data_IF_478889219404
#
_entry.id   IF_478889219404
#
_cell.length_a   1.000
_cell.length_b   1.000
_cell.length_c   1.000
_cell.angle_alpha   90.00
_cell.angle_beta   90.00
_cell.angle_gamma   90.00
#
_symmetry.space_group_name_H-M   'P 1'
#
loop_
_entity.id
_entity.type
_entity.pdbx_description
1 polymer ?
#
# COMPACT_ATOMS: atom_id res chain seq x y z
N UNK A 1 2.74 -7.24 21.45
CA UNK A 1 1.59 -6.22 21.32
C UNK A 1 1.96 -4.86 21.56
N UNK A 2 3.04 -4.10 22.35
CA UNK A 2 3.72 -3.16 22.53
C UNK A 2 4.04 -2.91 21.23
N UNK A 3 4.88 -3.39 20.32
CA UNK A 3 5.49 -2.69 19.34
C UNK A 3 4.69 -2.69 18.08
N UNK A 4 3.14 -3.18 17.80
CA UNK A 4 2.36 -2.73 17.57
C UNK A 4 1.32 -1.46 17.60
N UNK A 5 1.44 -0.97 18.88
CA UNK A 5 1.21 0.14 19.10
C UNK A 5 2.06 1.02 18.41
N UNK A 6 3.09 1.06 19.45
CA UNK A 6 4.17 2.18 18.43
C UNK A 6 4.13 1.94 17.19
N UNK A 7 4.77 1.01 16.57
CA UNK A 7 4.60 1.47 14.48
C UNK A 7 3.27 2.04 14.30
N UNK A 8 1.72 2.00 14.97
CA UNK A 8 0.53 3.03 15.04
C UNK A 8 0.73 4.00 14.94
N UNK A 9 1.62 4.53 16.18
CA UNK A 9 1.62 5.87 16.65
C UNK A 9 2.68 6.49 15.65
N UNK A 10 3.57 5.94 15.00
CA UNK A 10 4.63 6.37 14.24
C UNK A 10 4.03 6.71 12.98
N UNK A 11 3.01 5.40 12.52
CA UNK A 11 2.31 6.01 11.32
C UNK A 11 1.25 7.13 11.25
N UNK A 12 0.74 7.22 12.31
CA UNK A 12 -0.30 8.14 12.52
C UNK A 12 0.70 9.71 12.74
N UNK A 13 2.01 9.87 12.90
CA UNK A 13 2.39 11.22 13.29
C UNK A 13 2.83 10.94 11.79
N UNK A 14 3.81 10.27 10.80
CA UNK A 14 3.77 10.44 9.59
C UNK A 14 2.78 11.25 8.64
N UNK A 15 1.72 10.27 8.70
CA UNK A 15 0.54 10.93 7.81
C UNK A 15 -0.05 12.31 8.56
N UNK A 16 0.01 12.85 9.93
CA UNK A 16 -0.02 14.13 9.89
C UNK A 16 1.07 15.01 9.13
N UNK A 17 2.45 14.45 9.64
CA UNK A 17 3.24 15.13 8.70
C UNK A 17 3.36 15.33 6.99
N UNK A 18 2.50 14.34 6.16
CA UNK A 18 1.89 14.54 4.95
C UNK A 18 0.97 15.67 5.25
N UNK A 19 0.05 15.67 5.87
CA UNK A 19 -0.86 16.42 5.80
C UNK A 19 -0.58 18.19 5.85
N UNK A 20 0.00 18.13 6.90
CA UNK A 20 0.60 19.94 7.15
C UNK A 20 1.47 19.90 5.91
N UNK A 21 2.10 19.33 5.30
CA UNK A 21 2.93 19.68 3.92
C UNK A 21 2.45 19.73 2.67
N UNK A 22 1.12 19.30 3.10
CA UNK A 22 0.20 19.26 1.87
C UNK A 22 -0.81 20.65 1.74
N UNK A 23 -1.24 20.70 3.17
CA UNK A 23 -1.65 22.18 3.50
C UNK A 23 -0.96 23.56 3.41
N UNK A 24 0.58 23.69 3.37
CA UNK A 24 1.17 24.68 3.70
C UNK A 24 1.94 24.90 2.20
N UNK A 25 2.51 23.49 1.32
CA UNK A 25 2.73 23.74 0.41
C UNK A 25 1.99 23.63 -0.81
N UNK A 26 1.60 22.72 -1.08
CA UNK A 26 0.23 21.65 -2.35
C UNK A 26 -0.55 22.51 -2.44
N UNK A 27 -1.63 23.55 -1.15
CA UNK A 27 -2.43 24.56 -1.62
C UNK A 27 -2.12 25.22 -2.44
N UNK A 28 -2.96 25.91 -3.42
CA UNK A 28 -2.80 26.34 -5.09
C UNK A 28 -1.67 26.77 -5.67
N UNK A 29 -0.70 25.01 -5.48
CA UNK A 29 0.20 25.16 -6.05
C UNK A 29 -0.31 24.67 -7.71
N UNK A 30 0.44 25.46 -8.55
CA UNK A 30 -0.05 25.40 -9.96
C UNK A 30 -0.12 24.23 -10.96
N UNK A 31 1.12 23.12 -10.43
CA UNK A 31 1.18 21.89 -10.88
C UNK A 31 0.41 21.10 -10.27
N UNK A 32 -0.37 21.49 -8.92
CA UNK A 32 -1.47 20.53 -8.42
C UNK A 32 -2.52 20.57 -9.32
N UNK A 33 -3.26 19.35 -9.68
CA UNK A 33 -4.62 19.19 -10.32
C UNK A 33 -5.55 19.94 -9.31
N UNK A 34 -6.50 21.25 -10.04
CA UNK A 34 -7.64 21.99 -9.90
C UNK A 34 -8.46 20.80 -8.98
N UNK A 35 -8.82 19.32 -9.53
CA UNK A 35 -9.63 18.54 -9.22
C UNK A 35 -8.82 16.78 -9.38
N UNK A 36 -9.41 16.35 -8.57
CA UNK A 36 -9.19 15.05 -8.58
C UNK A 36 -9.88 13.71 -9.69
N UNK A 37 -9.41 14.60 -11.04
CA UNK A 37 -10.06 14.07 -12.36
C UNK A 37 -8.41 12.79 -11.56
N UNK A 38 -9.19 11.79 -12.08
CA UNK A 38 -8.44 10.17 -12.19
C UNK A 38 -7.62 10.11 -13.67
N UNK A 39 -6.71 11.25 -13.73
CA UNK A 39 -5.28 10.25 -14.15
C UNK A 39 -4.14 10.17 -13.58
N UNK A 40 -3.97 9.28 -12.98
CA UNK A 40 -2.63 9.53 -11.90
C UNK A 40 -1.24 9.65 -12.18
N UNK A 41 -1.21 10.70 -13.92
CA UNK A 41 -0.20 11.04 -14.06
C UNK A 41 0.34 12.60 -13.86
N UNK A 42 -0.32 13.75 -12.98
CA UNK A 42 -0.06 14.56 -12.32
C UNK A 42 0.35 14.68 -11.10
N UNK A 43 0.18 13.41 -10.02
CA UNK A 43 0.86 13.25 -9.15
C UNK A 43 1.91 12.65 -9.14
N UNK A 44 2.19 11.88 -10.41
CA UNK A 44 3.87 11.01 -10.98
C UNK A 44 4.42 12.80 -10.74
N UNK A 45 4.62 13.74 -11.20
CA UNK A 45 5.59 14.81 -11.81
C UNK A 45 5.70 15.18 -10.04
N UNK A 46 4.93 15.73 -9.37
CA UNK A 46 5.14 16.45 -8.48
C UNK A 46 6.37 15.28 -7.32
N UNK A 47 5.96 13.93 -7.49
CA UNK A 47 6.83 12.48 -6.50
C UNK A 47 8.32 12.66 -6.86
N UNK A 48 8.44 12.97 -8.70
CA UNK A 48 9.49 13.07 -9.39
C UNK A 48 10.54 14.17 -9.58
N UNK A 49 10.13 14.97 -9.27
CA UNK A 49 10.15 16.69 -10.21
C UNK A 49 10.13 17.88 -8.48
N UNK A 50 9.23 17.87 -7.75
CA UNK A 50 9.36 18.78 -6.85
C UNK A 50 9.75 18.21 -5.35
N UNK A 51 10.14 19.09 -4.52
CA UNK A 51 11.21 19.01 -3.61
C UNK A 51 10.02 18.67 -2.47
N UNK A 52 8.83 19.04 -2.60
CA UNK A 52 7.82 18.69 -1.44
C UNK A 52 7.56 17.09 -2.03
N UNK A 53 6.89 17.12 -2.81
CA UNK A 53 6.37 15.60 -3.61
C UNK A 53 7.44 14.94 -3.07
N UNK A 54 8.44 14.54 -3.36
CA UNK A 54 9.45 13.78 -3.14
C UNK A 54 9.41 13.33 -1.80
N UNK A 55 9.47 14.53 -1.05
CA UNK A 55 9.36 14.26 0.56
C UNK A 55 8.20 13.68 1.32
N UNK A 56 7.33 13.71 0.67
CA UNK A 56 5.62 13.44 1.14
C UNK A 56 5.89 11.82 0.26
N UNK A 57 6.34 11.78 -1.03
CA UNK A 57 6.73 9.96 -1.36
C UNK A 57 7.45 9.04 -0.49
N UNK A 58 8.67 9.64 -0.49
CA UNK A 58 9.75 9.08 0.92
C UNK A 58 8.67 8.97 2.26
N UNK A 59 8.14 9.88 2.70
CA UNK A 59 7.10 9.47 3.99
C UNK A 59 6.17 8.23 3.76
N UNK A 60 5.21 8.60 2.86
CA UNK A 60 4.50 7.69 2.07
C UNK A 60 4.93 5.97 2.11
N UNK A 61 6.17 5.85 1.55
CA UNK A 61 6.84 4.50 1.54
C UNK A 61 7.22 3.84 2.85
N UNK A 62 7.57 4.85 3.57
CA UNK A 62 7.95 4.16 5.41
C UNK A 62 6.37 3.96 5.85
N UNK A 63 5.56 4.42 5.27
CA UNK A 63 3.72 3.79 5.96
C UNK A 63 4.07 2.42 4.80
N UNK A 64 4.27 2.25 4.15
CA UNK A 64 3.86 0.93 3.15
C UNK A 64 4.99 0.20 3.45
N UNK A 65 6.30 0.07 4.67
CA UNK A 65 7.64 -0.85 4.95
C UNK A 65 7.18 -2.24 5.91
N UNK A 66 6.93 -2.74 5.38
CA UNK A 66 6.53 -4.61 5.46
C UNK A 66 5.09 -4.91 5.47
N UNK A 67 4.29 -4.22 4.68
CA UNK A 67 2.92 -4.13 4.38
C UNK A 67 3.53 -4.80 2.67
N UNK A 68 4.23 -4.52 2.00
CA UNK A 68 4.37 -5.53 0.60
C UNK A 68 4.70 -7.07 0.99
N UNK A 69 5.34 -7.31 1.70
CA UNK A 69 5.97 -8.34 2.24
C UNK A 69 5.25 -9.30 3.27
N UNK A 70 4.31 -8.91 4.14
CA UNK A 70 2.69 -9.44 4.56
C UNK A 70 2.02 -9.79 3.39
N UNK A 71 2.08 -8.66 2.20
CA UNK A 71 1.04 -8.88 1.26
C UNK A 71 1.35 -10.19 0.22
N UNK A 72 2.85 -10.01 0.24
CA UNK A 72 3.39 -10.98 -0.74
C UNK A 72 3.50 -12.93 -0.49
N UNK A 73 3.95 -12.66 0.86
CA UNK A 73 3.96 -13.68 1.74
C UNK A 73 1.96 -14.47 1.89
N UNK A 74 0.96 -13.38 2.11
CA UNK A 74 -0.31 -13.60 1.48
C UNK A 74 -0.46 -14.29 0.38
N UNK A 75 -0.14 -13.29 -0.59
CA UNK A 75 -0.16 -13.98 -1.97
C UNK A 75 0.25 -15.41 -2.43
N UNK A 76 1.53 -15.73 -2.07
CA UNK A 76 2.70 -16.61 -2.28
C UNK A 76 2.03 -17.84 -1.54
N UNK A 77 0.90 -17.68 -0.04
CA UNK A 77 0.60 -18.78 0.39
C UNK A 77 -0.78 -19.30 -0.09
N UNK A 78 -2.06 -18.15 -0.73
CA UNK A 78 -2.99 -18.37 -1.69
C UNK A 78 -2.58 -18.67 -2.75
N UNK A 79 -1.24 -18.60 -3.27
CA UNK A 79 -1.21 -19.52 -4.81
C UNK A 79 -0.60 -20.50 -4.67
N UNK A 80 -0.74 -21.26 -3.63
CA UNK A 80 -0.07 -22.62 -3.57
C UNK A 80 -1.38 -23.40 -4.50
N UNK A 81 -1.62 -23.36 -6.07
CA UNK A 81 -2.48 -23.94 -6.44
C UNK A 81 -2.26 -25.13 -7.13
N UNK A 82 -0.67 -25.53 -7.00
CA UNK A 82 -0.14 -27.20 -6.97
C UNK A 82 -0.61 -27.51 -6.19
N UNK A 83 -0.54 -27.23 -4.43
CA UNK A 83 -1.06 -28.21 -3.29
C UNK A 83 -3.04 -27.72 -3.36
N UNK A 84 -3.35 -27.18 -3.80
CA UNK A 84 -4.80 -26.75 -3.76
C UNK A 84 -5.24 -27.83 -5.02
N UNK A 85 -4.94 -28.18 -6.13
CA UNK A 85 -4.99 -28.78 -7.45
C UNK A 85 -4.52 -30.35 -6.40
N UNK A 86 -3.80 -30.49 -6.38
CA UNK A 86 -3.40 -31.74 -5.64
C UNK A 86 -4.29 -32.66 -4.21
N UNK A 87 -4.57 -31.06 -3.45
CA UNK A 87 -5.86 -31.40 -2.50
C UNK A 87 -7.17 -32.19 -3.15
N UNK A 88 -7.34 -31.63 -4.38
CA UNK A 88 -8.86 -31.26 -4.95
C UNK A 88 -8.37 -32.98 -5.70
N UNK A 89 -7.59 -33.59 -6.58
CA UNK A 89 -7.92 -34.80 -6.72
C UNK A 89 -7.54 -36.04 -5.68
N UNK A 90 -6.91 -35.97 -4.70
CA UNK A 90 -6.93 -36.66 -3.72
C UNK A 90 -8.96 -36.65 -3.02
N UNK A 91 -9.21 -35.53 -3.26
CA UNK A 91 -10.98 -35.76 -2.51
C UNK A 91 -11.73 -35.93 -3.76
N UNK A 92 -11.57 -35.86 -4.70
CA UNK A 92 -12.36 -36.92 -6.52
C UNK A 92 -12.34 -38.40 -5.93
N UNK A 93 -11.01 -38.84 -5.71
CA UNK A 93 -10.42 -39.97 -5.86
C UNK A 93 -11.63 -40.60 -4.68
N UNK A 94 -11.52 -40.10 -3.71
CA UNK A 94 -12.73 -40.47 -2.77
C UNK A 94 -13.65 -40.11 -2.54
N UNK A 95 -14.28 -39.59 -3.50
CA UNK A 95 -15.78 -39.56 -3.82
C UNK A 95 -16.38 -38.14 -2.89
N UNK A 96 -15.43 -37.70 -2.45
CA UNK A 96 -15.46 -36.01 -1.02
C UNK A 96 -15.43 -35.37 -2.35
N UNK A 97 -16.97 -34.48 -1.74
CA UNK A 97 -16.49 -33.11 -2.46
C UNK A 97 -16.47 -31.91 -1.44
N UNK A 98 -15.94 -30.88 -1.87
CA UNK A 98 -15.93 -29.47 -1.08
C UNK A 98 -17.63 -29.23 -0.55
N UNK A 99 -17.47 -29.00 1.08
CA UNK A 99 -18.88 -28.53 1.05
C UNK A 99 -18.42 -27.56 1.66
#
# INVERSE_FOLDING_TARGET
MRTSHLKKSKNKSIRIQILNLQDEHCMGCQKMPAYRKSENRKTSWCADNCRIGKQIKQLGETLLEGRNETMAEQMAEERNWDVLCEKAEKLREQKLSWA
#
